data_IF_909639943632
#
_entry.id   IF_909639943632
#
_cell.length_a   1.000
_cell.length_b   1.000
_cell.length_c   1.000
_cell.angle_alpha   90.00
_cell.angle_beta   90.00
_cell.angle_gamma   90.00
#
_symmetry.space_group_name_H-M   'P 1'
#
loop_
_entity.id
_entity.type
_entity.pdbx_description
1 polymer ?
#
# COMPACT_ATOMS: atom_id res chain seq x y z
N UNK A 1 24.60 -71.65 7.94
CA UNK A 1 24.38 -72.29 8.94
C UNK A 1 23.64 -71.03 9.51
N UNK A 2 22.23 -71.41 9.32
CA UNK A 2 21.04 -71.07 10.76
C UNK A 2 20.90 -69.59 10.59
N UNK A 3 19.69 -68.65 9.99
CA UNK A 3 18.44 -69.36 10.33
C UNK A 3 17.90 -68.68 11.87
N UNK A 4 16.94 -67.56 11.45
CA UNK A 4 15.84 -67.12 12.32
C UNK A 4 15.34 -66.12 12.31
N UNK A 5 14.12 -65.70 11.95
CA UNK A 5 12.92 -66.06 11.66
C UNK A 5 12.17 -65.81 13.08
N UNK A 6 11.19 -64.78 12.43
CA UNK A 6 10.12 -64.28 13.04
C UNK A 6 9.63 -62.88 13.59
N UNK A 7 8.10 -62.33 13.59
CA UNK A 7 6.96 -62.85 12.41
C UNK A 7 6.28 -61.62 11.93
N UNK A 8 5.71 -61.71 11.50
CA UNK A 8 4.72 -60.36 11.21
C UNK A 8 3.53 -60.40 11.48
N UNK A 9 3.22 -59.10 11.83
CA UNK A 9 2.10 -58.61 12.76
C UNK A 9 0.92 -58.37 11.55
N UNK A 10 -0.23 -59.13 11.69
CA UNK A 10 -1.58 -58.41 10.96
C UNK A 10 -2.15 -57.75 11.69
N UNK A 11 -2.67 -56.26 10.78
CA UNK A 11 -3.61 -55.76 11.42
C UNK A 11 -4.78 -55.89 10.66
N UNK A 12 -5.71 -56.07 11.43
CA UNK A 12 -7.12 -56.77 11.34
C UNK A 12 -8.02 -54.83 10.81
N UNK A 13 -8.43 -55.47 9.88
CA UNK A 13 -9.32 -54.22 9.51
C UNK A 13 -10.50 -54.32 10.12
N UNK A 14 -11.25 -53.18 10.87
CA UNK A 14 -12.21 -52.91 11.82
C UNK A 14 -13.66 -51.88 11.05
N UNK A 15 -14.42 -52.84 10.54
CA UNK A 15 -15.54 -52.16 9.80
C UNK A 15 -16.57 -51.45 10.72
N UNK A 16 -16.37 -50.55 10.48
CA UNK A 16 -17.97 -49.67 11.50
C UNK A 16 -18.84 -49.01 10.51
N UNK A 17 -20.55 -49.19 10.98
CA UNK A 17 -21.67 -48.56 10.06
C UNK A 17 -21.58 -47.78 9.47
N UNK A 18 -22.43 -48.42 8.14
CA UNK A 18 -23.11 -47.08 7.26
C UNK A 18 -24.49 -46.89 7.63
N UNK A 19 -24.61 -45.65 7.93
CA UNK A 19 -25.26 -45.11 8.04
C UNK A 19 -26.19 -44.49 6.29
N UNK A 20 -27.80 -44.97 6.35
CA UNK A 20 -28.40 -45.01 5.63
C UNK A 20 -29.37 -43.40 5.34
N UNK A 21 -28.92 -42.44 4.02
CA UNK A 21 -29.64 -41.87 4.28
C UNK A 21 -30.94 -41.40 2.81
N UNK A 22 -32.27 -42.07 3.90
CA UNK A 22 -33.67 -41.48 3.22
C UNK A 22 -33.62 -40.85 2.81
N UNK A 23 -34.03 -41.35 0.99
CA UNK A 23 -34.13 -40.00 0.29
C UNK A 23 -36.23 -39.93 0.81
N UNK A 24 -36.51 -38.50 0.99
CA UNK A 24 -38.07 -38.04 1.25
C UNK A 24 -38.22 -37.42 -0.47
N UNK A 25 -39.18 -38.20 -0.79
CA UNK A 25 -39.94 -38.09 -1.80
C UNK A 25 -41.57 -37.01 -1.21
N UNK A 26 -41.87 -35.78 -2.13
CA UNK A 26 -43.14 -35.16 -1.36
C UNK A 26 -42.98 -34.14 -2.73
N UNK A 27 -44.33 -33.81 -2.86
CA UNK A 27 -45.25 -33.59 -4.10
C UNK A 27 -45.20 -32.88 -5.07
N UNK A 28 -45.43 -32.58 -6.24
CA UNK A 28 -45.60 -31.67 -7.47
C UNK A 28 -47.14 -31.14 -6.85
N UNK A 29 -47.30 -29.74 -7.04
CA UNK A 29 -48.27 -29.20 -7.75
C UNK A 29 -48.10 -27.82 -8.35
N UNK A 30 -48.87 -27.96 -9.51
CA UNK A 30 -48.61 -26.83 -10.63
C UNK A 30 -49.88 -25.51 -10.28
N UNK A 31 -49.52 -24.74 -10.63
CA UNK A 31 -50.57 -23.61 -10.53
C UNK A 31 -49.66 -22.22 -11.64
N UNK A 32 -50.76 -22.51 -12.93
CA UNK A 32 -50.28 -21.25 -13.30
C UNK A 32 -51.43 -19.79 -12.97
N UNK A 33 -50.78 -18.68 -13.05
CA UNK A 33 -51.43 -17.30 -13.27
C UNK A 33 -50.50 -16.39 -13.98
N UNK A 34 -50.67 -16.44 -15.04
CA UNK A 34 -50.65 -14.57 -15.93
C UNK A 34 -51.05 -13.99 -14.97
N UNK A 35 -50.12 -12.98 -15.23
CA UNK A 35 -50.76 -11.26 -14.90
C UNK A 35 -49.34 -10.46 -15.05
N UNK A 36 -50.09 -9.09 -15.71
CA UNK A 36 -49.81 -8.36 -16.97
C UNK A 36 -48.61 -7.77 -16.98
N UNK A 37 -48.17 -7.56 -18.00
CA UNK A 37 -47.36 -6.86 -18.75
C UNK A 37 -47.35 -4.72 -18.66
N UNK A 38 -46.75 -4.18 -17.63
CA UNK A 38 -46.88 -3.11 -17.76
C UNK A 38 -45.58 -2.83 -18.48
N UNK A 39 -45.94 -1.75 -19.50
CA UNK A 39 -44.78 -0.89 -20.82
C UNK A 39 -44.13 0.05 -19.58
N UNK A 40 -42.81 0.45 -19.75
CA UNK A 40 -42.49 1.77 -19.11
C UNK A 40 -42.21 2.20 -20.27
N UNK A 41 -42.93 3.30 -20.79
CA UNK A 41 -42.64 4.73 -21.71
C UNK A 41 -41.16 5.39 -21.13
N UNK A 42 -40.79 5.46 -22.37
CA UNK A 42 -39.81 6.29 -22.10
C UNK A 42 -39.71 7.73 -22.01
N UNK A 43 -39.76 8.40 -21.06
CA UNK A 43 -39.73 9.63 -21.13
C UNK A 43 -38.17 10.68 -21.04
N UNK A 44 -38.42 11.13 -22.00
CA UNK A 44 -37.49 12.23 -23.26
C UNK A 44 -36.76 13.42 -22.02
N UNK A 45 -35.76 13.92 -21.99
CA UNK A 45 -35.40 14.66 -21.09
C UNK A 45 -35.12 16.19 -21.81
N UNK A 46 -35.43 17.18 -21.24
CA UNK A 46 -35.71 18.59 -21.69
C UNK A 46 -34.13 19.29 -21.72
N UNK A 47 -33.96 19.65 -22.91
CA UNK A 47 -32.73 20.53 -23.28
C UNK A 47 -33.02 22.05 -22.99
N UNK A 48 -32.22 22.10 -22.01
CA UNK A 48 -31.84 23.45 -20.98
C UNK A 48 -31.20 24.52 -22.09
N UNK A 49 -31.34 25.59 -22.37
CA UNK A 49 -31.07 26.09 -23.38
C UNK A 49 -29.59 26.70 -22.76
N UNK A 50 -28.79 27.46 -23.05
CA UNK A 50 -27.59 28.31 -22.68
C UNK A 50 -28.25 29.87 -22.81
N UNK A 51 -28.11 30.16 -21.96
CA UNK A 51 -28.29 31.95 -21.91
C UNK A 51 -27.10 32.42 -21.49
N UNK A 52 -26.06 33.51 -22.44
CA UNK A 52 -25.39 34.49 -21.74
C UNK A 52 -25.80 35.33 -21.44
N UNK A 53 -25.10 36.09 -20.14
CA UNK A 53 -25.08 38.09 -19.94
C UNK A 53 -23.89 37.77 -19.10
N UNK A 54 -23.04 38.28 -19.50
CA UNK A 54 -22.51 39.61 -19.55
C UNK A 54 -21.92 40.40 -18.04
N UNK A 55 -20.62 41.11 -18.36
CA UNK A 55 -20.15 41.57 -17.04
C UNK A 55 -20.91 43.12 -17.38
N UNK A 56 -20.71 43.40 -15.33
CA UNK A 56 -20.40 44.96 -15.40
C UNK A 56 -18.80 45.02 -14.31
N UNK A 57 -18.24 45.79 -14.28
CA UNK A 57 -17.02 45.76 -13.50
C UNK A 57 -17.34 47.67 -12.81
N UNK A 58 -16.85 47.79 -11.97
CA UNK A 58 -16.91 48.64 -11.17
C UNK A 58 -16.60 48.55 -9.63
N UNK A 59 -16.54 49.20 -8.54
CA UNK A 59 -15.49 50.23 -8.27
C UNK A 59 -15.27 50.25 -6.75
N UNK A 60 -13.45 50.25 -7.03
CA UNK A 60 -13.04 51.15 -5.23
C UNK A 60 -14.02 51.98 -4.12
N UNK A 61 -13.39 51.68 -3.15
CA UNK A 61 -13.14 52.66 -2.10
C UNK A 61 -12.70 52.21 -0.69
N UNK A 62 -11.96 52.82 -0.45
CA UNK A 62 -10.97 52.62 0.62
C UNK A 62 -11.55 53.38 2.20
N UNK A 63 -11.94 52.52 3.29
CA UNK A 63 -12.42 53.14 4.55
C UNK A 63 -11.66 52.64 5.65
N UNK A 64 -11.03 53.54 6.33
CA UNK A 64 -9.99 53.28 8.07
C UNK A 64 -11.04 53.49 8.73
N UNK A 65 -11.57 52.73 9.57
CA UNK A 65 -12.07 53.28 11.17
C UNK A 65 -11.66 52.30 12.10
N UNK A 66 -11.16 53.29 13.03
CA UNK A 66 -10.92 52.59 14.52
C UNK A 66 -12.02 52.44 14.94
N UNK A 67 -11.66 51.62 15.77
CA UNK A 67 -12.98 51.71 17.38
C UNK A 67 -12.75 50.36 18.23
N UNK A 68 -11.92 50.22 19.24
CA UNK A 68 -12.73 49.55 20.71
C UNK A 68 -12.73 48.10 20.45
N UNK A 69 -11.60 47.90 21.57
CA UNK A 69 -11.54 46.57 22.83
C UNK A 69 -13.00 46.13 23.36
N UNK A 70 -13.97 45.39 23.40
CA UNK A 70 -14.50 44.64 24.28
C UNK A 70 -13.58 42.93 24.70
N UNK A 71 -13.94 42.60 25.91
CA UNK A 71 -13.37 41.28 26.19
C UNK A 71 -14.52 40.45 26.72
N UNK A 72 -13.96 39.23 26.18
CA UNK A 72 -14.90 37.99 26.45
C UNK A 72 -14.52 37.44 27.41
N UNK A 73 -14.97 36.17 28.44
CA UNK A 73 -14.29 35.63 29.02
C UNK A 73 -14.60 34.26 28.93
N UNK A 74 -13.21 33.38 29.05
CA UNK A 74 -13.52 31.89 29.60
C UNK A 74 -13.26 31.27 28.35
N UNK A 75 -12.15 30.57 28.20
CA UNK A 75 -12.12 29.51 28.21
C UNK A 75 -10.83 28.42 28.38
N UNK A 76 -11.01 27.41 28.76
CA UNK A 76 -9.99 27.43 29.79
C UNK A 76 -8.82 26.56 29.20
N UNK A 77 -7.60 27.10 29.81
CA UNK A 77 -6.02 26.62 28.94
C UNK A 77 -6.24 24.85 29.27
N UNK A 78 -6.06 24.38 27.69
CA UNK A 78 -5.58 22.89 27.72
C UNK A 78 -4.04 22.83 27.62
N UNK A 79 -3.62 22.28 29.30
CA UNK A 79 -2.43 21.79 29.53
C UNK A 79 -1.25 21.28 28.44
N UNK A 80 -0.25 22.34 28.54
CA UNK A 80 0.56 21.93 27.03
C UNK A 80 1.54 20.83 28.01
N UNK A 81 0.95 19.76 27.36
CA UNK A 81 2.56 18.68 27.76
C UNK A 81 3.43 19.15 26.83
N UNK A 82 4.46 19.77 27.70
CA UNK A 82 5.75 19.80 26.21
C UNK A 82 6.42 18.87 25.95
N UNK A 83 5.70 18.16 24.64
CA UNK A 83 7.08 17.38 23.87
C UNK A 83 8.14 18.06 23.36
N UNK A 84 9.34 17.63 23.82
CA UNK A 84 10.59 17.92 23.43
C UNK A 84 10.07 18.10 21.58
N UNK A 85 9.99 18.61 20.94
CA UNK A 85 10.16 18.31 19.23
C UNK A 85 11.93 18.41 18.65
N UNK A 86 12.47 17.20 18.84
CA UNK A 86 13.76 17.27 17.94
C UNK A 86 13.22 17.60 16.61
N UNK A 87 13.63 18.95 16.41
CA UNK A 87 13.68 19.55 14.97
C UNK A 87 14.15 18.79 13.93
N UNK A 88 13.56 19.04 12.94
CA UNK A 88 13.82 18.09 11.52
C UNK A 88 15.25 18.49 11.27
N UNK A 89 16.37 17.54 10.81
CA UNK A 89 17.29 18.54 10.43
C UNK A 89 16.94 19.15 9.33
N UNK A 90 18.00 20.40 9.19
CA UNK A 90 17.53 21.35 7.64
C UNK A 90 18.39 20.39 6.27
N UNK A 91 16.81 20.64 5.53
CA UNK A 91 17.33 20.05 4.60
C UNK A 91 18.51 20.87 3.69
N UNK A 92 19.07 21.89 3.90
CA UNK A 92 20.17 22.57 3.32
C UNK A 92 21.47 22.47 3.55
N UNK A 93 21.21 21.36 4.98
CA UNK A 93 22.96 20.96 5.34
C UNK A 93 23.25 19.68 4.57
N UNK A 94 24.20 19.76 3.61
CA UNK A 94 24.49 18.42 3.26
C UNK A 94 25.24 17.36 4.13
N UNK A 95 24.71 16.28 4.67
CA UNK A 95 25.51 15.40 5.79
C UNK A 95 26.82 15.23 5.46
N UNK A 96 27.52 15.02 6.54
CA UNK A 96 28.22 15.06 6.96
C UNK A 96 28.58 13.47 7.09
N UNK A 97 29.49 12.03 6.28
CA UNK A 97 29.97 10.95 6.28
C UNK A 97 28.69 10.29 5.34
N UNK A 98 29.32 8.74 5.42
CA UNK A 98 28.36 7.94 4.46
C UNK A 98 27.46 7.51 5.37
N UNK A 99 26.17 7.18 4.90
CA UNK A 99 25.08 6.23 5.38
C UNK A 99 24.93 5.50 5.69
N UNK A 100 25.58 5.00 7.18
CA UNK A 100 25.68 3.45 7.72
C UNK A 100 24.37 2.14 6.90
N UNK A 101 24.96 1.13 6.86
CA UNK A 101 23.85 0.32 6.59
C UNK A 101 22.94 -0.18 7.44
N UNK A 102 21.46 -0.36 7.08
CA UNK A 102 20.57 -0.54 8.12
C UNK A 102 19.68 0.79 8.20
N UNK A 103 20.32 1.78 7.69
CA UNK A 103 19.23 3.13 7.90
C UNK A 103 17.94 3.08 6.87
N UNK A 104 16.82 4.07 7.47
CA UNK A 104 15.65 3.47 7.24
C UNK A 104 15.41 4.57 6.03
N UNK A 105 14.87 4.74 4.98
CA UNK A 105 14.80 5.80 4.20
C UNK A 105 13.17 5.87 3.84
N UNK A 106 12.71 6.93 4.34
CA UNK A 106 11.09 7.24 4.20
C UNK A 106 10.87 8.42 3.25
N UNK A 107 10.26 8.28 2.44
CA UNK A 107 9.29 8.96 1.63
C UNK A 107 7.96 9.78 2.83
N UNK A 108 8.15 11.03 2.67
CA UNK A 108 7.53 11.96 3.53
C UNK A 108 6.48 12.80 2.53
N UNK A 109 5.27 11.69 2.08
CA UNK A 109 4.14 12.65 1.78
C UNK A 109 3.80 14.19 1.58
N UNK A 110 3.90 14.14 3.00
CA UNK A 110 3.17 15.71 3.66
C UNK A 110 4.47 17.07 3.37
N UNK A 111 5.88 16.25 3.37
CA UNK A 111 6.90 17.22 3.44
C UNK A 111 7.61 17.24 2.00
N UNK A 112 7.57 16.49 1.05
CA UNK A 112 8.26 16.78 -0.16
C UNK A 112 9.75 16.34 -0.43
N UNK A 113 10.03 15.18 1.13
CA UNK A 113 11.17 14.66 1.03
C UNK A 113 11.36 13.43 1.49
N UNK A 114 12.54 12.51 1.35
CA UNK A 114 12.67 11.36 1.79
C UNK A 114 13.60 11.95 3.04
N UNK A 115 13.31 11.25 3.94
CA UNK A 115 13.61 11.14 5.47
C UNK A 115 15.34 9.89 5.82
N UNK A 116 15.61 9.72 6.21
CA UNK A 116 17.01 8.71 6.53
C UNK A 116 16.86 8.99 8.02
N UNK A 117 16.70 7.83 8.59
CA UNK A 117 16.51 7.33 10.40
C UNK A 117 17.41 6.62 10.11
N UNK A 118 17.92 6.50 11.58
CA UNK A 118 18.96 5.87 12.28
C UNK A 118 18.28 5.00 12.91
N UNK A 119 17.92 3.54 13.05
CA UNK A 119 17.03 2.96 13.97
C UNK A 119 17.48 2.28 15.17
N UNK A 120 18.82 2.91 15.63
CA UNK A 120 19.89 2.53 16.63
C UNK A 120 20.55 1.18 16.08
N UNK A 121 21.47 1.01 16.95
CA UNK A 121 23.11 0.66 17.35
C UNK A 121 22.08 -1.07 16.54
N UNK A 122 21.12 -1.82 17.30
CA UNK A 122 20.74 -3.04 17.37
C UNK A 122 19.02 -2.95 15.89
N UNK A 123 19.17 -2.18 15.73
CA UNK A 123 17.74 -1.87 14.92
C UNK A 123 15.81 -1.41 15.67
N UNK A 124 16.34 -1.90 16.62
CA UNK A 124 15.36 -1.86 17.52
C UNK A 124 14.37 -0.72 17.91
N UNK A 125 15.13 0.33 17.46
CA UNK A 125 14.30 1.53 17.63
C UNK A 125 14.62 2.61 18.65
N UNK A 126 15.56 1.77 19.70
CA UNK A 126 16.16 2.33 21.10
C UNK A 126 17.23 3.55 20.16
N UNK A 127 16.88 4.56 21.05
CA UNK A 127 18.01 5.77 21.02
C UNK A 127 18.49 6.11 18.94
N UNK A 128 17.50 5.38 18.22
CA UNK A 128 17.22 5.86 16.96
C UNK A 128 16.37 7.60 16.55
N UNK A 129 17.00 8.11 15.22
CA UNK A 129 16.88 9.33 14.81
C UNK A 129 16.96 9.98 13.75
N UNK A 130 16.22 10.76 12.98
CA UNK A 130 16.52 11.31 11.85
C UNK A 130 17.52 11.85 11.53
N UNK A 131 18.37 11.39 10.60
CA UNK A 131 19.82 11.72 10.68
C UNK A 131 19.89 12.64 9.10
N UNK A 132 18.92 12.79 7.86
CA UNK A 132 19.07 13.53 7.10
C UNK A 132 17.71 13.99 6.40
N UNK A 133 17.61 14.37 5.81
CA UNK A 133 16.21 14.75 4.67
C UNK A 133 16.87 15.12 3.47
N UNK A 134 16.27 15.38 2.47
CA UNK A 134 16.43 15.21 1.33
C UNK A 134 14.85 15.80 0.30
N UNK A 135 15.14 17.19 -0.37
CA UNK A 135 13.80 17.23 -1.01
C UNK A 135 13.92 16.15 -2.35
N UNK A 136 12.55 15.65 -2.61
CA UNK A 136 12.78 15.04 -4.09
C UNK A 136 11.70 14.93 -5.22
N UNK A 137 10.62 16.03 -4.56
CA UNK A 137 9.46 16.59 -5.02
C UNK A 137 8.09 16.50 -4.67
N UNK A 138 6.89 16.61 -5.16
CA UNK A 138 5.44 17.13 -4.67
C UNK A 138 5.22 15.57 -4.20
N UNK A 139 4.52 15.21 -3.17
CA UNK A 139 4.17 14.44 -2.16
C UNK A 139 4.61 12.64 -3.00
N UNK A 140 6.21 12.36 -2.33
CA UNK A 140 6.65 11.69 -2.98
C UNK A 140 5.53 10.14 -1.76
N UNK A 141 5.43 8.93 -2.40
CA UNK A 141 4.59 7.67 -2.08
C UNK A 141 5.22 6.63 -1.39
N UNK A 142 5.45 5.84 -3.15
CA UNK A 142 6.66 4.42 -3.22
C UNK A 142 7.72 4.98 -3.39
N UNK A 143 8.84 4.11 -2.67
CA UNK A 143 10.54 4.29 -3.05
C UNK A 143 10.74 2.42 -2.94
N UNK A 144 11.73 2.53 -4.01
CA UNK A 144 12.78 1.25 -3.99
C UNK A 144 14.14 1.23 -4.44
N UNK A 145 15.18 1.01 -3.09
CA UNK A 145 16.06 0.85 -3.39
C UNK A 145 17.34 0.36 -3.84
N UNK A 146 18.25 0.24 -5.07
CA UNK A 146 18.88 -0.39 -5.83
C UNK A 146 20.43 -0.84 -5.27
N UNK A 147 20.81 -2.39 -5.27
CA UNK A 147 21.92 -2.41 -4.66
C UNK A 147 23.20 -1.40 -5.44
N UNK A 148 23.22 -0.64 -5.95
CA UNK A 148 23.82 0.67 -6.76
C UNK A 148 23.94 1.69 -6.34
N UNK A 149 23.03 1.95 -4.77
CA UNK A 149 23.33 2.91 -3.40
C UNK A 149 22.21 4.01 -4.16
N UNK A 150 21.35 3.87 -5.63
CA UNK A 150 20.46 4.58 -5.48
C UNK A 150 18.75 4.12 -4.99
N UNK A 151 17.93 5.66 -4.41
CA UNK A 151 16.63 4.88 -4.32
C UNK A 151 15.86 5.74 -5.66
N UNK A 152 15.06 5.21 -5.98
CA UNK A 152 14.08 5.86 -7.11
C UNK A 152 12.44 5.94 -6.39
N UNK A 153 12.22 7.23 -6.22
CA UNK A 153 10.83 7.91 -5.46
C UNK A 153 9.95 8.45 -5.88
N UNK A 154 8.77 7.55 -6.42
CA UNK A 154 7.68 8.18 -6.88
C UNK A 154 6.77 9.39 -6.15
N UNK A 155 6.34 10.42 -7.37
CA UNK A 155 6.26 11.74 -6.96
C UNK A 155 5.20 11.62 -7.50
N UNK A 156 4.44 13.04 -7.70
CA UNK A 156 3.67 13.68 -8.56
C UNK A 156 4.02 14.30 -9.62
N UNK A 157 5.59 14.68 -9.28
CA UNK A 157 5.84 14.87 -10.79
C UNK A 157 6.45 13.87 -11.73
N UNK A 158 6.99 13.27 -10.81
CA UNK A 158 7.87 12.69 -11.64
C UNK A 158 8.44 11.18 -10.21
N UNK A 159 9.82 10.79 -11.01
CA UNK A 159 10.69 10.06 -10.26
C UNK A 159 11.97 10.51 -10.05
N UNK A 160 11.77 10.82 -8.65
CA UNK A 160 13.16 11.30 -8.08
C UNK A 160 14.38 10.25 -7.95
N UNK A 161 15.45 10.25 -8.30
CA UNK A 161 16.55 9.43 -8.11
C UNK A 161 17.49 10.58 -6.81
N UNK A 162 18.01 9.33 -6.33
CA UNK A 162 18.80 9.89 -4.91
C UNK A 162 19.90 9.22 -4.43
N UNK A 163 21.31 9.49 -4.80
CA UNK A 163 22.05 9.38 -4.30
C UNK A 163 22.31 8.67 -2.51
N UNK A 164 21.76 7.49 -1.92
CA UNK A 164 21.95 7.10 -0.97
C UNK A 164 22.92 7.51 0.21
N UNK A 165 24.39 7.07 -0.51
CA UNK A 165 25.35 7.11 0.21
C UNK A 165 25.74 8.94 -0.09
N UNK A 166 25.46 10.08 -0.77
CA UNK A 166 25.87 11.72 -0.72
C UNK A 166 24.83 11.65 -0.40
N UNK A 167 23.27 11.33 -0.24
CA UNK A 167 22.09 12.10 0.30
C UNK A 167 21.63 13.33 -0.49
N UNK A 168 21.74 13.20 -1.59
CA UNK A 168 21.38 14.17 -2.94
C UNK A 168 20.23 13.49 -3.50
N UNK A 169 19.86 14.44 -4.42
CA UNK A 169 18.77 14.24 -5.41
C UNK A 169 19.59 14.31 -6.52
N UNK A 170 19.78 13.45 -7.10
CA UNK A 170 20.36 13.46 -8.90
C UNK A 170 19.73 13.51 -9.94
N UNK A 171 18.64 13.12 -9.90
CA UNK A 171 17.60 13.71 -10.90
C UNK A 171 16.42 13.84 -10.25
N UNK A 172 15.06 14.58 -11.13
CA UNK A 172 13.97 14.03 -11.19
C UNK A 172 13.18 13.96 -13.08
N UNK A 173 12.94 12.61 -13.00
CA UNK A 173 12.67 11.97 -14.43
C UNK A 173 10.99 12.20 -14.04
N UNK A 174 10.40 13.22 -15.51
CA UNK A 174 8.94 13.34 -15.71
C UNK A 174 8.52 12.15 -16.36
N UNK A 175 6.82 11.76 -15.89
CA UNK A 175 6.02 11.22 -16.55
C UNK A 175 5.87 11.59 -17.92
N UNK A 176 6.15 10.61 -18.71
CA UNK A 176 5.16 10.84 -20.25
C UNK A 176 3.90 10.56 -20.48
N UNK A 177 3.36 10.32 -19.16
CA UNK A 177 1.84 9.78 -18.79
C UNK A 177 1.42 11.33 -18.62
N UNK A 178 0.16 12.21 -18.99
CA UNK A 178 -0.57 12.95 -18.67
C UNK A 178 -1.23 12.70 -17.39
N UNK A 179 -0.67 13.13 -16.10
CA UNK A 179 -2.30 12.45 -14.94
C UNK A 179 -2.27 13.98 -14.49
N UNK A 180 -2.42 15.07 -14.77
CA UNK A 180 -3.12 16.05 -14.41
C UNK A 180 -2.07 17.07 -13.83
N UNK A 181 -2.75 18.24 -13.07
CA UNK A 181 -2.37 18.86 -12.11
C UNK A 181 -1.54 18.47 -11.55
N UNK A 182 -0.39 18.95 -11.02
CA UNK A 182 0.70 18.49 -9.28
C UNK A 182 -0.17 18.75 -8.41
N UNK A 183 -0.71 18.13 -7.74
CA UNK A 183 -1.26 18.17 -6.39
C UNK A 183 -1.18 17.04 -5.65
N UNK A 184 -1.75 17.86 -3.79
CA UNK A 184 -0.85 17.09 -2.74
C UNK A 184 -2.17 16.19 -1.98
N UNK A 185 -3.04 15.72 -2.56
CA UNK A 185 -4.14 14.63 -2.40
C UNK A 185 -3.68 13.60 -2.12
N UNK A 186 -4.37 12.69 -1.39
CA UNK A 186 -4.13 11.00 -1.55
C UNK A 186 -4.41 10.53 -2.63
N UNK A 187 -5.29 10.88 -3.41
CA UNK A 187 -5.37 10.14 -4.72
C UNK A 187 -5.09 11.17 -5.93
N UNK A 188 -4.17 11.77 -5.99
CA UNK A 188 -3.68 12.65 -7.28
C UNK A 188 -2.93 12.12 -8.13
N UNK A 189 -2.73 12.52 -8.81
CA UNK A 189 -1.85 12.16 -10.10
C UNK A 189 -0.63 11.94 -10.24
N UNK A 190 0.13 11.11 -10.96
CA UNK A 190 1.54 10.80 -10.50
C UNK A 190 1.18 9.83 -10.33
N UNK A 191 2.60 9.38 -9.52
CA UNK A 191 3.54 7.62 -9.05
C UNK A 191 3.01 7.54 -8.22
N UNK A 192 2.81 6.14 -7.62
CA UNK A 192 2.26 5.81 -6.82
C UNK A 192 3.28 4.70 -6.33
N UNK A 193 2.96 3.36 -6.68
CA UNK A 193 3.37 1.88 -6.59
C UNK A 193 5.27 2.40 -7.22
N UNK A 194 6.16 1.81 -7.05
CA UNK A 194 7.10 1.58 -7.74
C UNK A 194 8.12 0.48 -7.69
N UNK A 195 8.18 -0.18 -8.41
CA UNK A 195 9.43 -1.47 -8.06
C UNK A 195 10.89 -1.53 -8.92
N UNK A 196 11.87 -2.02 -8.88
CA UNK A 196 12.75 -2.22 -9.18
C UNK A 196 13.13 -3.66 -10.05
N UNK A 197 13.74 -3.91 -11.27
CA UNK A 197 13.61 -5.06 -12.21
C UNK A 197 14.62 -5.76 -11.08
N UNK A 198 14.18 -7.27 -11.24
CA UNK A 198 15.76 -7.83 -9.84
C UNK A 198 17.35 -7.59 -10.57
N UNK A 199 17.31 -7.71 -11.61
CA UNK A 199 18.85 -7.12 -12.29
C UNK A 199 19.62 -5.66 -12.10
N UNK A 200 18.37 -4.95 -11.90
CA UNK A 200 18.52 -3.49 -11.68
C UNK A 200 18.29 -2.34 -12.81
N UNK A 201 18.43 -3.01 -13.94
CA UNK A 201 18.53 -2.27 -15.17
C UNK A 201 17.38 -1.23 -15.70
N UNK A 202 15.89 -1.67 -14.82
CA UNK A 202 14.70 -1.26 -14.95
C UNK A 202 13.99 -0.23 -13.92
N UNK A 203 13.44 0.48 -13.56
CA UNK A 203 12.50 0.98 -12.69
C UNK A 203 10.59 0.82 -13.50
N UNK A 204 9.77 0.29 -12.64
CA UNK A 204 8.72 0.18 -13.12
C UNK A 204 7.81 1.03 -11.96
N UNK A 205 7.07 2.10 -12.41
CA UNK A 205 6.15 3.06 -11.43
C UNK A 205 4.82 3.08 -12.44
N UNK A 206 3.92 2.52 -11.29
CA UNK A 206 2.54 2.82 -11.65
C UNK A 206 2.31 4.47 -11.66
N UNK A 207 1.43 4.94 -12.45
CA UNK A 207 1.06 6.19 -12.77
C UNK A 207 -0.46 6.43 -12.72
N UNK A 208 -0.48 7.15 -11.66
CA UNK A 208 -2.10 7.53 -11.36
C UNK A 208 -2.93 8.39 -12.50
N UNK A 209 -3.85 8.04 -13.24
CA UNK A 209 -4.64 9.33 -13.24
C UNK A 209 -6.13 9.49 -13.22
N UNK A 210 -6.27 10.42 -12.46
CA UNK A 210 -7.76 10.56 -11.84
C UNK A 210 -8.37 10.18 -12.48
N UNK A 211 -9.42 9.25 -12.26
CA UNK A 211 -10.92 9.29 -12.69
C UNK A 211 -10.47 8.15 -14.33
N UNK A 212 -9.57 8.19 -15.09
CA UNK A 212 -9.11 7.11 -15.95
C UNK A 212 -8.33 5.52 -15.14
N UNK A 213 -8.21 5.03 -16.27
CA UNK A 213 -7.00 4.18 -16.59
C UNK A 213 -5.66 4.55 -16.49
N UNK A 214 -4.99 3.91 -15.81
CA UNK A 214 -3.61 4.54 -15.13
C UNK A 214 -2.48 3.81 -16.00
N UNK A 215 -1.10 3.96 -15.67
CA UNK A 215 -0.16 3.41 -16.56
C UNK A 215 0.67 2.54 -15.58
N UNK A 216 1.53 1.86 -16.15
CA UNK A 216 3.13 1.75 -15.54
C UNK A 216 4.25 2.30 -16.90
N UNK A 217 5.14 3.11 -16.08
CA UNK A 217 6.04 3.59 -17.23
C UNK A 217 7.50 2.96 -16.74
N UNK A 218 8.05 2.38 -17.56
CA UNK A 218 9.56 2.02 -17.41
C UNK A 218 10.31 3.07 -17.46
N UNK A 219 11.30 2.85 -16.89
CA UNK A 219 12.58 3.74 -16.95
C UNK A 219 13.67 3.11 -16.83
N UNK A 220 14.77 3.24 -17.72
CA UNK A 220 15.82 2.69 -17.94
C UNK A 220 16.66 3.62 -16.84
N UNK A 221 17.31 2.63 -16.02
CA UNK A 221 18.44 3.14 -14.77
C UNK A 221 19.38 3.89 -15.04
N UNK A 222 19.83 3.38 -16.08
CA UNK A 222 21.65 3.81 -16.89
C UNK A 222 21.67 5.38 -17.35
N UNK A 223 19.96 5.59 -18.20
CA UNK A 223 20.11 6.51 -19.22
C UNK A 223 18.78 7.49 -18.19
N UNK A 224 18.63 7.01 -17.27
CA UNK A 224 17.06 8.07 -16.73
C UNK A 224 15.98 8.32 -17.54
N UNK A 225 15.58 7.46 -18.35
CA UNK A 225 14.75 8.07 -19.33
C UNK A 225 13.54 7.08 -19.40
N UNK A 226 12.76 7.38 -19.86
CA UNK A 226 11.23 6.65 -19.85
C UNK A 226 11.06 6.28 -21.22
N UNK A 227 11.33 4.87 -21.27
CA UNK A 227 11.79 4.09 -22.58
C UNK A 227 10.19 3.34 -22.81
N UNK A 228 9.06 3.50 -22.10
CA UNK A 228 7.87 2.60 -22.51
C UNK A 228 7.30 2.50 -21.60
N UNK A 229 5.71 2.62 -22.15
CA UNK A 229 4.48 2.74 -20.95
C UNK A 229 3.34 1.86 -21.60
N UNK A 230 2.94 1.04 -20.51
CA UNK A 230 1.66 0.14 -20.50
C UNK A 230 0.79 0.69 -19.68
N UNK A 231 -0.75 0.50 -20.46
CA UNK A 231 -1.93 0.65 -19.73
C UNK A 231 -2.06 -0.36 -19.00
N UNK A 232 -2.27 0.10 -17.78
CA UNK A 232 -2.97 -0.67 -16.72
C UNK A 232 -4.72 -0.34 -16.23
N UNK A 233 -5.29 -0.96 -15.12
CA UNK A 233 -6.33 -0.11 -14.32
C UNK A 233 -6.39 1.15 -13.63
N UNK A 234 -7.46 1.77 -13.11
CA UNK A 234 -7.64 2.69 -12.59
C UNK A 234 -6.60 2.74 -11.39
N UNK A 235 -6.06 3.77 -11.00
CA UNK A 235 -4.88 3.48 -9.75
C UNK A 235 -4.17 2.58 -8.96
N UNK A 236 -3.27 2.32 -10.37
CA UNK A 236 -1.99 1.54 -9.87
C UNK A 236 -1.41 1.90 -8.80
N UNK A 237 -1.98 1.32 -7.27
CA UNK A 237 -1.55 1.85 -6.27
C UNK A 237 -0.36 1.52 -5.47
N UNK A 238 0.09 -0.27 -5.90
CA UNK A 238 1.01 -0.62 -6.06
C UNK A 238 1.62 -1.59 -7.22
N UNK A 239 2.70 -1.55 -7.11
CA UNK A 239 3.73 -2.31 -8.13
C UNK A 239 4.81 -3.26 -7.93
N UNK A 240 4.68 -4.43 -8.59
CA UNK A 240 5.52 -5.45 -8.31
C UNK A 240 6.71 -6.18 -9.59
N UNK A 241 7.66 -6.45 -9.36
CA UNK A 241 7.88 -7.43 -10.61
C UNK A 241 8.06 -8.89 -10.24
N UNK A 242 7.77 -10.04 -10.94
CA UNK A 242 8.37 -11.65 -10.76
C UNK A 242 9.57 -11.68 -10.60
N UNK A 243 9.95 -12.84 -10.04
CA UNK A 243 10.99 -13.25 -9.62
C UNK A 243 12.45 -13.13 -10.70
N UNK A 244 11.77 -13.68 -11.53
CA UNK A 244 12.81 -13.70 -13.13
C UNK A 244 12.60 -12.57 -13.88
N UNK A 245 11.92 -11.04 -13.18
CA UNK A 245 11.78 -9.92 -13.72
C UNK A 245 11.12 -9.88 -15.59
N UNK A 246 10.27 -10.99 -15.73
CA UNK A 246 9.62 -10.84 -16.93
C UNK A 246 8.50 -10.71 -16.79
N UNK A 247 7.39 -10.12 -15.63
CA UNK A 247 6.25 -10.23 -15.53
C UNK A 247 6.35 -8.59 -14.38
N UNK A 248 5.73 -7.54 -14.74
CA UNK A 248 5.64 -6.66 -13.71
C UNK A 248 3.94 -7.05 -13.71
N UNK A 249 3.73 -6.28 -12.02
CA UNK A 249 2.18 -6.59 -11.67
C UNK A 249 2.01 -5.09 -11.12
N UNK A 250 1.07 -4.69 -11.43
CA UNK A 250 0.26 -3.11 -11.00
C UNK A 250 -1.23 -3.85 -10.27
N UNK A 251 -1.45 -3.76 -8.84
CA UNK A 251 -2.01 -3.75 -8.35
C UNK A 251 -3.22 -2.20 -8.13
N UNK A 252 -4.26 -2.56 -9.10
CA UNK A 252 -5.31 -1.75 -9.43
C UNK A 252 -6.64 -1.22 -8.81
N UNK A 253 -6.30 -0.44 -7.50
CA UNK A 253 -6.82 -0.40 -6.80
C UNK A 253 -8.59 -0.35 -6.88
N UNK A 254 -9.12 0.79 -7.65
CA UNK A 254 -10.41 1.53 -8.19
C UNK A 254 -11.01 0.45 -9.28
N UNK A 255 -10.19 -0.55 -9.94
CA UNK A 255 -10.42 -1.40 -11.26
C UNK A 255 -10.96 -2.52 -10.02
N UNK A 256 -10.40 -3.04 -9.05
CA UNK A 256 -10.32 -3.96 -8.37
C UNK A 256 -9.88 -5.50 -9.15
N UNK A 257 -8.45 -4.88 -10.09
CA UNK A 257 -8.37 -5.93 -10.55
C UNK A 257 -6.00 -5.99 -10.18
N UNK A 258 -5.72 -6.88 -10.82
CA UNK A 258 -4.40 -6.68 -10.84
C UNK A 258 -3.94 -6.40 -12.24
N UNK A 259 -3.23 -5.87 -12.65
CA UNK A 259 -2.63 -5.93 -14.34
C UNK A 259 -1.19 -6.35 -14.10
N UNK A 260 -1.40 -7.48 -14.65
CA UNK A 260 0.25 -8.28 -15.13
C UNK A 260 0.66 -7.32 -16.72
N UNK A 261 1.56 -7.05 -16.32
CA UNK A 261 2.82 -6.54 -17.61
C UNK A 261 3.94 -7.03 -18.76
N UNK A 262 4.08 -7.64 -19.58
CA UNK A 262 5.09 -7.82 -20.16
C UNK A 262 5.95 -7.46 -19.94
N UNK A 263 7.35 -7.59 -19.29
CA UNK A 263 8.53 -6.79 -19.70
C UNK A 263 8.98 -6.24 -20.81
N UNK A 264 9.25 -7.13 -21.46
CA UNK A 264 9.66 -7.12 -23.02
C UNK A 264 9.35 -6.12 -23.96
N UNK A 265 7.42 -6.45 -23.77
CA UNK A 265 6.58 -6.54 -24.81
C UNK A 265 5.88 -5.24 -24.33
N UNK A 266 5.57 -5.20 -23.31
CA UNK A 266 4.67 -4.05 -22.51
C UNK A 266 2.96 -4.26 -22.96
N UNK A 267 2.79 -6.00 -23.70
CA UNK A 267 1.51 -6.64 -23.35
C UNK A 267 0.86 -6.64 -21.60
N UNK A 268 -0.11 -6.32 -22.06
CA UNK A 268 -1.53 -6.32 -20.77
C UNK A 268 -1.95 -7.71 -20.53
N UNK A 269 -2.42 -7.54 -19.66
CA UNK A 269 -3.69 -9.12 -19.33
C UNK A 269 -4.13 -8.48 -17.78
N UNK A 270 -5.44 -7.84 -17.52
CA UNK A 270 -6.30 -7.93 -16.39
C UNK A 270 -6.63 -9.09 -15.96
N UNK A 271 -6.18 -9.20 -14.53
CA UNK A 271 -7.28 -10.39 -13.35
C UNK A 271 -7.93 -9.78 -12.03
N UNK A 272 -9.24 -10.15 -12.31
CA UNK A 272 -10.26 -9.37 -11.23
C UNK A 272 -9.76 -10.62 -9.94
N UNK A 273 -9.30 -9.81 -9.04
CA UNK A 273 -8.72 -10.22 -7.56
C UNK A 273 -9.82 -11.18 -6.90
N UNK A 274 -10.72 -10.13 -6.46
CA UNK A 274 -11.74 -11.23 -5.63
C UNK A 274 -12.95 -10.87 -6.06
N UNK A 275 -14.05 -11.91 -6.63
CA UNK A 275 -15.22 -12.49 -6.57
C UNK A 275 -16.43 -11.35 -6.07
N UNK A 276 -16.08 -10.52 -5.00
CA UNK A 276 -16.65 -9.76 -4.48
C UNK A 276 -16.06 -8.34 -4.82
N UNK A 277 -14.96 -7.94 -5.60
CA UNK A 277 -14.88 -7.02 -6.60
C UNK A 277 -15.98 -5.94 -6.75
N UNK A 278 -16.83 -6.56 -7.21
CA UNK A 278 -18.13 -5.94 -7.85
C UNK A 278 -19.34 -5.49 -7.06
N UNK A 279 -19.68 -6.35 -5.94
CA UNK A 279 -20.29 -6.10 -4.52
C UNK A 279 -20.17 -4.93 -3.57
N UNK A 280 -20.55 -3.85 -4.76
CA UNK A 280 -21.04 -2.46 -3.82
C UNK A 280 -20.53 -1.44 -4.83
N UNK A 281 -19.89 -1.81 -6.60
CA UNK A 281 -19.19 -1.32 -7.35
C UNK A 281 -18.07 -0.47 -6.40
N UNK A 282 -17.35 1.22 -7.17
CA UNK A 282 -16.97 1.91 -7.17
C UNK A 282 -16.64 2.28 -5.50
N UNK A 283 -17.93 2.28 -4.56
CA UNK A 283 -18.26 2.54 -3.33
C UNK A 283 -17.83 1.15 -2.07
N UNK A 284 -17.19 0.21 -2.67
CA UNK A 284 -16.76 -1.01 -1.86
C UNK A 284 -15.75 -0.71 -1.02
N UNK A 285 -15.20 -1.18 0.03
CA UNK A 285 -14.46 -1.35 0.87
C UNK A 285 -13.19 -2.19 0.29
N UNK A 286 -13.60 -3.33 -0.32
CA UNK A 286 -13.01 -4.39 -0.88
C UNK A 286 -12.15 -4.46 -2.16
N UNK A 287 -11.38 -3.43 -1.61
CA UNK A 287 -10.49 -3.03 -2.95
C UNK A 287 -9.10 -3.40 -2.73
N UNK A 288 -8.08 -3.64 -3.25
CA UNK A 288 -6.33 -4.43 -3.12
C UNK A 288 -5.94 -3.20 -3.28
N UNK A 289 -5.42 -2.66 -2.47
CA UNK A 289 -4.58 -1.98 -1.79
C UNK A 289 -2.82 -2.17 -2.21
N UNK A 290 -2.20 -3.15 -1.45
CA UNK A 290 -0.85 -3.76 -2.24
C UNK A 290 -0.97 -4.92 -2.05
N UNK A 291 -0.03 -5.96 -2.99
CA UNK A 291 0.45 -6.90 -3.10
C UNK A 291 2.03 -7.12 -2.45
N UNK A 292 2.09 -8.33 -2.59
CA UNK A 292 3.67 -8.65 -2.09
C UNK A 292 3.82 -10.13 -2.90
N UNK A 293 4.88 -10.25 -4.15
CA UNK A 293 5.23 -11.67 -4.90
C UNK A 293 6.03 -12.53 -3.60
N UNK A 294 5.62 -13.45 -3.41
CA UNK A 294 5.80 -14.94 -3.27
C UNK A 294 7.26 -15.62 -3.46
N UNK A 295 8.50 -15.19 -3.55
CA UNK A 295 9.26 -15.74 -4.38
C UNK A 295 9.24 -17.22 -4.77
N UNK A 296 8.74 -18.20 -3.75
CA UNK A 296 8.47 -19.65 -3.86
C UNK A 296 8.23 -19.66 -5.40
N UNK A 297 6.90 -19.37 -5.39
CA UNK A 297 5.61 -19.96 -6.59
C UNK A 297 5.45 -18.90 -7.52
N UNK A 298 6.31 -17.50 -7.10
CA UNK A 298 5.41 -16.58 -7.96
C UNK A 298 4.30 -16.00 -8.00
N UNK A 299 3.54 -16.30 -6.83
CA UNK A 299 2.31 -15.77 -6.56
C UNK A 299 2.30 -14.62 -5.74
N UNK A 300 0.75 -13.55 -5.92
CA UNK A 300 0.55 -12.56 -5.46
C UNK A 300 -0.13 -12.74 -4.40
N UNK A 301 0.15 -12.53 -2.68
CA UNK A 301 -0.40 -12.22 -1.62
C UNK A 301 -0.91 -10.60 -1.82
N UNK A 302 -2.17 -10.59 -1.63
CA UNK A 302 -3.06 -9.55 -1.51
C UNK A 302 -4.21 -9.35 -0.08
N UNK A 303 -3.65 -8.92 0.69
CA UNK A 303 -4.47 -8.86 1.83
C UNK A 303 -5.78 -7.72 1.65
N UNK A 304 -7.03 -8.13 2.58
CA UNK A 304 -7.88 -7.73 2.15
C UNK A 304 -8.83 -7.57 3.31
N UNK A 305 -9.42 -6.66 3.90
CA UNK A 305 -10.65 -6.43 5.03
C UNK A 305 -11.32 -7.85 4.98
N UNK A 306 -12.14 -7.67 6.12
CA UNK A 306 -12.82 -8.79 6.60
C UNK A 306 -11.85 -10.42 6.64
N UNK A 307 -10.88 -10.22 7.30
CA UNK A 307 -10.00 -11.31 7.73
C UNK A 307 -9.77 -12.17 6.34
N UNK A 308 -8.98 -11.55 5.31
CA UNK A 308 -8.85 -11.78 4.25
C UNK A 308 -7.68 -12.22 3.54
N UNK A 309 -6.94 -13.01 3.14
CA UNK A 309 -5.92 -12.95 2.21
C UNK A 309 -6.09 -13.17 0.44
N UNK A 310 -6.36 -12.50 -0.18
CA UNK A 310 -6.39 -12.93 -1.47
C UNK A 310 -4.76 -13.66 -2.26
N UNK A 311 -4.77 -14.90 -2.64
CA UNK A 311 -3.59 -15.89 -3.30
C UNK A 311 -4.47 -15.78 -4.55
N UNK A 312 -3.15 -15.05 -5.63
CA UNK A 312 -3.22 -14.91 -7.19
C UNK A 312 -2.33 -15.66 -7.21
N UNK A 313 -2.91 -16.50 -8.42
CA UNK A 313 -1.81 -17.23 -9.44
C UNK A 313 -1.74 -16.52 -10.45
N UNK A 314 -0.28 -15.67 -11.10
CA UNK A 314 -0.84 -15.11 -12.34
C UNK A 314 -0.47 -15.41 -13.17
N UNK A 315 -0.10 -17.05 -13.72
CA UNK A 315 -0.24 -17.44 -14.77
C UNK A 315 -1.34 -17.95 -15.18
N UNK A 316 -2.28 -18.54 -14.38
CA UNK A 316 -3.68 -18.57 -14.06
C UNK A 316 -4.85 -17.93 -14.07
N UNK A 317 -4.36 -16.35 -14.01
CA UNK A 317 -5.18 -15.65 -13.27
C UNK A 317 -6.34 -16.27 -12.07
N UNK A 318 -5.98 -17.05 -11.45
CA UNK A 318 -7.17 -18.15 -10.32
C UNK A 318 -6.48 -17.33 -8.98
N UNK A 319 -6.94 -17.09 -8.63
CA UNK A 319 -7.76 -16.26 -6.99
C UNK A 319 -7.68 -17.38 -6.20
N UNK A 320 -6.98 -17.55 -4.64
CA UNK A 320 -7.47 -18.64 -3.82
C UNK A 320 -7.86 -17.53 -2.53
N UNK A 321 -8.76 -17.33 -1.46
CA UNK A 321 -9.00 -17.13 -0.53
C UNK A 321 -8.40 -17.83 0.39
N UNK A 322 -7.61 -17.26 1.53
CA UNK A 322 -7.18 -18.11 3.28
C UNK A 322 -7.84 -16.94 3.88
N UNK A 323 -7.89 -17.44 5.29
CA UNK A 323 -8.40 -16.53 6.34
C UNK A 323 -6.59 -15.72 6.62
N UNK A 324 -7.53 -14.61 7.28
CA UNK A 324 -6.76 -13.56 8.24
C UNK A 324 -7.29 -13.65 9.84
N UNK A 325 -6.49 -13.35 10.98
CA UNK A 325 -6.70 -13.33 11.90
C UNK A 325 -7.52 -11.73 12.81
N UNK A 326 -6.73 -11.03 11.77
CA UNK A 326 -7.13 -9.42 11.85
C UNK A 326 -8.14 -8.74 10.59
N UNK A 327 -9.51 -8.59 11.37
CA UNK A 327 -10.28 -7.55 10.43
C UNK A 327 -10.25 -6.25 10.63
N UNK A 328 -9.35 -5.58 10.07
CA UNK A 328 -8.81 -3.96 9.49
C UNK A 328 -8.83 -3.75 8.20
N UNK A 329 -9.02 -2.58 7.95
CA UNK A 329 -8.50 -2.00 6.52
C UNK A 329 -6.69 -2.52 6.33
N UNK A 330 -6.61 -2.64 5.66
CA UNK A 330 -5.59 -4.05 5.33
C UNK A 330 -4.89 -2.87 3.97
N UNK A 331 -3.59 -2.56 4.16
CA UNK A 331 -2.69 -1.74 3.53
C UNK A 331 -1.40 -1.98 3.41
N UNK A 332 0.02 -1.62 3.51
CA UNK A 332 1.67 -2.19 3.41
C UNK A 332 1.56 -3.70 3.42
N UNK A 333 2.20 -4.38 2.58
CA UNK A 333 2.74 -5.38 3.30
C UNK A 333 4.37 -5.60 2.52
N UNK A 334 4.60 -7.16 3.04
CA UNK A 334 6.24 -6.83 3.21
C UNK A 334 6.37 -8.87 3.12
N UNK A 335 7.35 -9.45 3.17
CA UNK A 335 8.25 -10.67 3.18
C UNK A 335 9.32 -10.45 3.95
N UNK A 336 9.63 -10.89 4.80
CA UNK A 336 10.03 -11.05 5.68
C UNK A 336 11.26 -12.31 4.81
N UNK A 337 12.38 -12.56 5.27
CA UNK A 337 13.77 -13.24 4.45
C UNK A 337 13.11 -14.77 4.40
N UNK A 338 12.75 -15.55 5.73
CA UNK A 338 12.19 -17.13 5.64
C UNK A 338 10.44 -16.83 5.40
N UNK A 339 9.93 -15.96 4.83
CA UNK A 339 8.79 -16.07 4.33
C UNK A 339 7.73 -15.80 5.02
N UNK A 340 8.17 -15.12 6.28
CA UNK A 340 6.64 -14.28 7.07
C UNK A 340 6.31 -13.13 6.24
N UNK A 341 5.37 -13.44 6.39
CA UNK A 341 4.03 -12.04 5.74
C UNK A 341 3.92 -11.45 6.68
N UNK A 342 4.39 -9.93 6.44
CA UNK A 342 3.76 -8.86 7.50
C UNK A 342 3.01 -7.85 6.44
N UNK A 343 1.33 -7.88 7.50
CA UNK A 343 0.66 -6.87 6.56
C UNK A 343 0.17 -6.00 7.67
N UNK A 344 0.13 -4.48 7.35
CA UNK A 344 -0.12 -3.96 8.45
C UNK A 344 -2.27 -3.36 7.83
N UNK A 345 -2.38 -3.09 9.28
CA UNK A 345 -3.67 -2.66 9.53
C UNK A 345 -3.60 -1.35 9.58
N UNK A 346 -4.67 -0.64 9.54
CA UNK A 346 -4.91 0.66 9.61
C UNK A 346 -5.94 1.19 10.57
N UNK A 347 -6.69 0.34 11.23
CA UNK A 347 -7.77 0.56 11.91
C UNK A 347 -9.46 0.34 11.41
N UNK A 348 -10.44 0.57 11.49
CA UNK A 348 -11.46 0.30 11.22
C UNK A 348 -12.12 1.31 10.36
N UNK A 349 -12.71 0.80 9.14
CA UNK A 349 -13.60 1.16 8.52
C UNK A 349 -15.09 1.35 9.00
N UNK A 350 -15.35 0.20 9.04
CA UNK A 350 -16.72 -0.43 9.63
C UNK A 350 -16.96 -0.62 11.31
N UNK A 351 -17.99 -0.73 11.64
CA UNK A 351 -18.33 -1.15 13.10
C UNK A 351 -18.03 -2.10 13.79
N UNK A 352 -17.66 -3.28 12.87
CA UNK A 352 -17.10 -4.16 13.46
C UNK A 352 -15.44 -4.30 13.15
N UNK A 353 -14.75 -3.81 12.23
CA UNK A 353 -13.21 -3.83 12.30
C UNK A 353 -12.69 -3.35 13.62
N UNK A 354 -11.27 -3.96 13.81
CA UNK A 354 -10.53 -3.88 14.77
C UNK A 354 -9.74 -2.89 14.51
N UNK A 355 -8.97 -2.34 15.82
CA UNK A 355 -8.27 -1.15 15.97
C UNK A 355 -6.70 -1.53 14.73
N UNK A 356 -5.90 -0.59 14.49
CA UNK A 356 -5.00 -0.85 13.65
C UNK A 356 -3.70 -1.81 14.63
N UNK A 357 -3.37 -2.83 13.40
CA UNK A 357 -2.21 -3.51 14.07
C UNK A 357 -1.63 -4.12 12.96
N UNK A 358 0.15 -5.07 12.84
CA UNK A 358 0.62 -5.67 12.24
C UNK A 358 0.50 -6.90 12.64
N UNK A 359 -0.08 -7.22 11.48
CA UNK A 359 0.16 -9.03 11.17
C UNK A 359 1.01 -9.60 10.98
N UNK A 360 1.78 -10.71 11.82
CA UNK A 360 3.04 -11.05 11.55
C UNK A 360 1.97 -12.79 11.11
N UNK A 361 2.56 -13.17 9.72
CA UNK A 361 1.74 -14.59 9.06
C UNK A 361 3.19 -15.32 9.33
N UNK A 362 3.46 -16.08 9.23
CA UNK A 362 4.29 -17.22 9.44
C UNK A 362 4.17 -18.32 8.25
N UNK A 363 4.90 -19.08 7.59
CA UNK A 363 4.86 -19.77 5.89
C UNK A 363 3.89 -20.61 6.79
N UNK A 364 3.71 -21.31 7.34
CA UNK A 364 2.86 -22.22 7.71
C UNK A 364 1.33 -21.87 8.23
N UNK A 365 1.33 -20.14 8.08
CA UNK A 365 -0.40 -20.13 8.26
C UNK A 365 -0.56 -19.40 9.72
N UNK A 366 -0.10 -19.64 10.58
CA UNK A 366 0.26 -19.38 12.00
C UNK A 366 0.34 -17.61 11.94
N UNK A 367 -0.56 -17.14 12.74
CA UNK A 367 -0.21 -15.21 13.11
C UNK A 367 -0.52 -14.77 14.48
N UNK A 368 0.07 -14.03 14.23
CA UNK A 368 0.43 -13.01 15.62
C UNK A 368 -0.13 -11.63 15.06
N UNK A 369 -0.92 -11.28 15.78
CA UNK A 369 -1.07 -9.47 15.70
C UNK A 369 -0.60 -8.69 16.46
N UNK A 370 -0.40 -7.93 16.54
CA UNK A 370 0.46 -7.04 17.43
C UNK A 370 -0.36 -5.70 17.17
N UNK A 371 -0.77 -5.26 18.24
CA UNK A 371 -1.54 -4.10 18.32
C UNK A 371 -0.66 -2.40 17.83
N UNK A 372 -1.09 -1.71 17.27
CA UNK A 372 -0.30 -0.48 16.81
C UNK A 372 -0.90 0.69 17.41
N UNK A 373 -0.06 1.58 18.17
CA UNK A 373 -0.82 3.20 18.23
C UNK A 373 -0.80 3.92 16.95
N UNK A 374 -2.21 3.87 16.76
CA UNK A 374 -3.07 4.93 15.22
C UNK A 374 -2.56 4.22 14.30
N UNK A 375 -3.10 4.49 13.11
CA UNK A 375 -3.00 4.25 11.27
C UNK A 375 -1.48 3.83 11.19
N UNK A 376 -1.07 3.03 10.45
CA UNK A 376 0.14 2.92 9.90
C UNK A 376 -0.30 2.27 8.56
N UNK A 377 0.89 2.97 7.38
CA UNK A 377 0.88 2.84 5.67
C UNK A 377 1.34 1.55 5.83
N UNK A 378 2.36 1.63 5.51
CA UNK A 378 3.84 0.68 4.72
C UNK A 378 4.02 0.15 5.83
N UNK A 379 5.19 -1.07 5.18
CA UNK A 379 5.95 -1.87 6.32
C UNK A 379 7.41 -2.52 5.60
N UNK A 380 8.46 -2.00 6.06
CA UNK A 380 9.83 -2.16 5.35
C UNK A 380 10.04 -3.63 6.78
N UNK A 381 11.68 -4.94 6.84
CA UNK A 381 11.55 -5.86 7.29
C UNK A 381 13.00 -5.75 7.14
N UNK A 382 13.69 -5.65 8.64
CA UNK A 382 15.31 -5.34 8.50
C UNK A 382 16.42 -6.79 7.73
N UNK A 383 17.23 -6.71 7.60
CA UNK A 383 17.72 -8.00 6.49
C UNK A 383 18.03 -9.23 6.87
N UNK A 384 17.86 -8.87 8.63
CA UNK A 384 18.02 -10.28 9.58
C UNK A 384 16.66 -10.91 9.87
N UNK A 385 15.74 -10.26 9.43
CA UNK A 385 14.48 -10.63 9.78
C UNK A 385 14.31 -10.29 11.17
N UNK A 386 14.58 -9.63 11.60
CA UNK A 386 14.08 -9.57 13.15
C UNK A 386 13.18 -8.41 13.76
N UNK A 387 13.44 -7.61 13.04
CA UNK A 387 12.77 -5.69 12.95
C UNK A 387 11.69 -5.59 12.20
N UNK A 388 10.31 -5.07 12.33
CA UNK A 388 9.94 -4.66 11.32
C UNK A 388 9.54 -2.86 11.30
N UNK A 389 9.54 -2.34 10.41
CA UNK A 389 9.95 -0.78 10.51
C UNK A 389 8.48 -0.54 9.72
N UNK A 390 7.52 0.34 10.69
CA UNK A 390 5.68 0.67 9.86
C UNK A 390 5.56 1.96 10.27
N UNK A 391 5.28 2.46 8.80
CA UNK A 391 5.23 4.08 8.90
C UNK A 391 3.60 4.25 9.31
N UNK A 392 3.92 5.74 9.45
CA UNK A 392 2.73 6.16 10.20
C UNK A 392 1.91 7.30 9.46
N UNK A 393 2.07 7.05 8.25
CA UNK A 393 1.59 8.03 7.79
C UNK A 393 0.34 7.71 6.86
N UNK A 394 -0.92 7.69 7.39
CA UNK A 394 -2.17 6.94 6.68
C UNK A 394 -2.92 8.39 6.58
N UNK A 395 -3.61 8.61 5.54
CA UNK A 395 -4.21 9.91 5.01
C UNK A 395 -5.57 10.42 5.12
N UNK A 396 -6.29 9.42 5.27
CA UNK A 396 -7.92 9.43 5.70
C UNK A 396 -8.39 9.01 6.69
N UNK A 397 -7.84 8.09 7.31
CA UNK A 397 -8.13 7.75 9.21
C UNK A 397 -7.18 8.46 10.21
N UNK A 398 -6.69 9.09 9.53
CA UNK A 398 -4.89 9.64 10.39
C UNK A 398 -4.04 9.20 10.03
N UNK A 399 -3.00 10.04 10.76
CA UNK A 399 -1.87 10.13 10.48
C UNK A 399 -0.68 10.54 11.50
N UNK A 400 0.75 10.06 11.90
CA UNK A 400 1.53 10.63 12.84
C UNK A 400 3.25 10.70 12.49
N UNK A 401 3.95 11.52 12.52
CA UNK A 401 5.04 11.92 11.69
C UNK A 401 5.90 10.95 12.41
N UNK A 402 5.99 9.32 12.12
CA UNK A 402 7.20 9.18 12.43
C UNK A 402 6.89 7.14 12.16
N UNK A 403 7.63 6.66 12.81
CA UNK A 403 7.88 4.58 12.70
C UNK A 403 7.54 3.87 13.76
N UNK A 404 6.92 3.10 13.26
CA UNK A 404 6.98 1.96 14.88
C UNK A 404 7.56 0.87 14.40
N UNK A 405 8.74 0.57 15.59
CA UNK A 405 9.29 -0.44 15.23
C UNK A 405 9.56 -1.61 16.10
N UNK A 406 8.74 -2.61 15.80
CA UNK A 406 8.34 -3.83 15.95
C UNK A 406 9.00 -4.76 15.82
N UNK A 407 9.96 -5.52 17.01
CA UNK A 407 10.66 -6.70 17.51
C UNK A 407 9.64 -8.03 16.99
N UNK A 408 9.94 -9.01 16.41
CA UNK A 408 10.17 -9.79 15.71
C UNK A 408 10.47 -11.16 16.18
N UNK A 409 11.51 -10.84 17.26
CA UNK A 409 11.89 -11.74 18.02
C UNK A 409 11.13 -12.38 18.95
N UNK A 410 11.27 -11.42 19.88
CA UNK A 410 10.75 -11.02 20.88
C UNK A 410 9.36 -10.66 21.03
N UNK A 411 8.39 -11.30 21.35
CA UNK A 411 6.78 -11.41 21.01
C UNK A 411 6.03 -10.29 22.59
N UNK A 412 7.32 -9.95 23.72
CA UNK A 412 6.51 -9.62 24.54
C UNK A 412 7.39 -7.94 24.42
N UNK A 413 8.46 -7.34 23.04
CA UNK A 413 8.48 -6.29 23.24
C UNK A 413 7.37 -5.33 22.92
N UNK A 414 8.09 -4.22 23.38
CA UNK A 414 6.75 -3.05 23.39
C UNK A 414 7.19 -2.56 22.03
N UNK A 415 6.25 -1.96 21.12
CA UNK A 415 6.70 -1.30 19.71
C UNK A 415 7.50 0.37 20.24
N UNK A 416 8.67 0.17 19.66
CA UNK A 416 9.09 1.61 19.98
C UNK A 416 8.60 2.55 18.82
N UNK A 417 8.86 3.75 19.02
CA UNK A 417 8.14 5.44 18.08
C UNK A 417 9.51 5.80 18.21
N UNK A 418 9.77 6.03 16.77
CA UNK A 418 10.61 7.14 16.10
C UNK A 418 10.14 8.46 15.38
N UNK A 419 10.57 9.20 15.17
CA UNK A 419 10.64 10.72 14.25
C UNK A 419 10.73 10.03 13.26
N UNK A 420 10.46 10.79 11.95
CA UNK A 420 10.46 10.97 10.70
C UNK A 420 10.17 12.07 9.92
N UNK A 421 9.77 12.55 8.65
CA UNK A 421 9.07 13.38 8.43
C UNK A 421 7.91 13.82 8.27
N UNK A 422 7.17 14.60 7.76
CA UNK A 422 5.37 14.96 7.83
C UNK A 422 4.75 13.70 6.86
N UNK A 423 4.02 12.80 7.38
CA UNK A 423 3.25 11.62 6.56
C UNK A 423 4.22 11.04 5.84
N UNK A 424 4.77 10.01 6.76
CA UNK A 424 5.84 9.04 6.20
C UNK A 424 5.18 7.98 5.41
N UNK A 425 5.18 7.82 3.99
CA UNK A 425 4.28 6.62 3.36
C UNK A 425 5.32 4.91 3.24
N UNK A 426 6.06 5.28 2.06
CA UNK A 426 7.13 4.30 1.71
C UNK A 426 8.07 4.11 2.15
N UNK A 427 8.66 2.84 2.63
CA UNK A 427 9.86 2.90 3.56
C UNK A 427 10.68 1.56 2.94
N UNK A 428 12.03 1.95 2.90
CA UNK A 428 12.89 0.71 2.30
C UNK A 428 14.18 0.67 3.75
N UNK A 429 15.10 -0.21 3.70
CA UNK A 429 16.39 -0.42 4.82
C UNK A 429 17.45 -0.67 3.63
N UNK A 430 18.04 0.20 3.88
CA UNK A 430 19.14 0.65 3.08
C UNK A 430 20.52 -0.07 3.34
#
# INVERSE_FOLDING_TARGET
MTGTGGPRAAFREASGPRAAFRKASGPRAASSAEGPRTAFREASAPRIRRLGLALIAAGLLAGCATGTTEADPGTPEASSAASGTVAAPDPSRAPEGRTPDGTLLVADFGSDTVTFVDPGRDGSGKGGAPIASVKVGTAPYGLVVGEDGRAWVATAEGVAVVDTQQRTRIALIPYGTESGPVTTGEYRGGGMGIALAPDGSRVYVGVNVPGEDGAVEVIDTATREVTGTAPVGMRPFDVDVSPDGREVYATDHDSFDVTAVDADTLKTRRMEVAPYSTEGGLGSWLKPHYAVVRPADGKLLLPFEGERLAVLDPRTGKVTIERMTANTHQHGATLAPDGTLLVVGTGPIGSDDEDPSLTVRAPDGSERVVPLEGPHEDVAVSADGGSAYVTGGFTRDGYWNGITVVDLDDEKSEPVRLTAGNRPLGIAVL
#
